data_IF_490394314501
#
_entry.id   IF_490394314501
#
_cell.length_a   1.000
_cell.length_b   1.000
_cell.length_c   1.000
_cell.angle_alpha   90.00
_cell.angle_beta   90.00
_cell.angle_gamma   90.00
#
_symmetry.space_group_name_H-M   'P 1'
#
loop_
_entity.id
_entity.type
_entity.pdbx_description
1 polymer ?
#
# COMPACT_ATOMS: atom_id res chain seq x y z
N UNK A 1 30.31 -18.78 -12.26
CA UNK A 1 29.71 -17.36 -13.68
C UNK A 1 28.97 -16.47 -12.53
N UNK A 2 29.00 -16.26 -11.01
CA UNK A 2 28.52 -15.08 -10.39
C UNK A 2 29.73 -13.94 -10.30
N UNK A 3 30.73 -14.06 -10.09
CA UNK A 3 31.47 -12.99 -9.86
C UNK A 3 31.84 -12.16 -10.38
N UNK A 4 31.57 -11.96 -11.91
CA UNK A 4 31.99 -11.36 -13.20
C UNK A 4 31.50 -10.29 -13.77
N UNK A 5 29.94 -9.95 -13.39
CA UNK A 5 28.56 -9.56 -13.39
C UNK A 5 28.53 -8.52 -12.61
N UNK A 6 28.85 -8.80 -11.06
CA UNK A 6 29.18 -7.98 -10.30
C UNK A 6 29.91 -6.80 -10.42
N UNK A 7 30.95 -7.42 -10.92
CA UNK A 7 32.58 -6.62 -10.88
C UNK A 7 32.09 -5.23 -12.20
N UNK A 8 31.21 -5.97 -12.93
CA UNK A 8 30.92 -4.77 -14.35
C UNK A 8 29.92 -3.72 -13.89
N UNK A 9 28.89 -4.20 -13.23
CA UNK A 9 27.75 -3.27 -12.49
C UNK A 9 28.47 -2.25 -11.12
N UNK A 10 29.08 -2.59 -10.72
CA UNK A 10 29.70 -1.78 -9.59
C UNK A 10 31.39 -0.55 -10.47
N UNK A 11 31.36 -1.11 -12.18
CA UNK A 11 32.59 -0.30 -12.75
C UNK A 11 31.51 0.81 -13.04
N UNK A 12 30.48 0.40 -13.61
CA UNK A 12 29.35 1.63 -14.47
C UNK A 12 28.62 2.42 -13.73
N UNK A 13 28.42 2.36 -12.53
CA UNK A 13 27.96 3.18 -11.19
C UNK A 13 29.18 4.21 -10.80
N UNK A 14 30.53 3.11 -10.86
CA UNK A 14 31.64 4.52 -10.63
C UNK A 14 31.75 5.08 -11.97
N UNK A 15 32.06 4.92 -12.85
CA UNK A 15 32.10 5.52 -13.85
C UNK A 15 30.95 6.55 -14.32
N UNK A 16 29.63 7.00 -13.96
CA UNK A 16 28.85 7.83 -13.99
C UNK A 16 29.12 8.93 -12.86
N UNK A 17 30.24 8.31 -11.36
CA UNK A 17 30.11 8.84 -10.78
C UNK A 17 31.52 10.14 -10.55
N UNK A 18 32.04 9.98 -11.76
CA UNK A 18 33.40 10.73 -12.00
C UNK A 18 33.19 11.74 -13.51
N UNK A 19 32.33 11.76 -13.43
CA UNK A 19 31.35 12.52 -14.78
C UNK A 19 31.36 13.77 -14.49
N UNK A 20 31.17 14.37 -13.55
CA UNK A 20 30.33 15.80 -12.49
C UNK A 20 31.20 16.03 -11.58
N UNK A 21 32.49 15.96 -11.61
CA UNK A 21 33.43 17.15 -10.85
C UNK A 21 33.23 18.76 -11.93
N UNK A 22 32.38 19.08 -12.04
CA UNK A 22 32.60 20.57 -12.86
C UNK A 22 31.12 21.03 -12.71
N UNK A 23 30.48 21.77 -11.65
CA UNK A 23 29.68 22.86 -11.35
C UNK A 23 29.00 22.30 -10.09
N UNK A 24 29.57 23.01 -8.92
CA UNK A 24 28.82 23.28 -7.87
C UNK A 24 27.56 24.02 -8.07
N UNK A 25 26.65 23.40 -8.82
CA UNK A 25 25.24 24.12 -8.01
C UNK A 25 24.33 23.29 -9.29
N UNK A 26 23.16 22.02 -8.81
CA UNK A 26 22.67 21.77 -8.89
C UNK A 26 22.29 20.05 -8.71
N UNK A 27 21.41 19.88 -7.72
CA UNK A 27 20.14 18.98 -7.94
C UNK A 27 20.89 17.69 -7.83
N UNK A 28 21.29 17.43 -6.65
CA UNK A 28 21.27 15.82 -6.13
C UNK A 28 19.67 15.48 -5.87
N UNK A 29 19.57 15.04 -7.22
CA UNK A 29 18.43 14.16 -7.67
C UNK A 29 18.70 13.00 -6.34
N UNK A 30 18.24 13.36 -5.49
CA UNK A 30 17.14 12.42 -4.21
C UNK A 30 16.45 11.73 -5.06
N UNK A 31 16.99 10.30 -5.50
CA UNK A 31 15.81 9.18 -5.75
C UNK A 31 14.66 8.84 -4.76
N UNK A 32 14.33 9.84 -4.64
CA UNK A 32 12.49 10.06 -4.22
C UNK A 32 12.18 8.76 -5.00
N UNK A 33 11.25 7.88 -4.29
CA UNK A 33 10.48 7.35 -4.55
C UNK A 33 9.10 7.98 -4.27
N UNK A 34 8.19 7.62 -5.53
CA UNK A 34 7.50 8.47 -5.46
C UNK A 34 5.81 7.91 -4.78
N UNK A 35 5.60 8.33 -3.57
CA UNK A 35 4.90 8.21 -2.89
C UNK A 35 3.04 7.56 -3.52
N UNK A 36 3.42 8.91 -4.39
CA UNK A 36 1.95 8.78 -4.91
C UNK A 36 1.81 7.57 -6.05
N UNK A 37 3.11 7.24 -6.78
CA UNK A 37 2.86 6.13 -7.30
C UNK A 37 3.10 5.01 -6.84
N UNK A 38 3.63 4.56 -6.20
CA UNK A 38 3.33 3.36 -5.23
C UNK A 38 1.47 3.27 -4.33
N UNK A 39 0.95 4.20 -4.28
CA UNK A 39 -0.45 4.56 -3.92
C UNK A 39 -1.46 3.75 -4.76
N UNK A 40 -0.93 4.53 -6.07
CA UNK A 40 -1.68 4.33 -7.62
C UNK A 40 -1.46 3.09 -7.43
N UNK A 41 -0.05 2.41 -7.90
CA UNK A 41 -0.12 0.88 -7.91
C UNK A 41 -0.77 0.08 -6.97
N UNK A 42 -0.56 0.35 -6.26
CA UNK A 42 -1.60 -0.63 -4.90
C UNK A 42 -3.28 -0.14 -4.96
N UNK A 43 -3.58 0.74 -5.56
CA UNK A 43 -4.83 1.00 -5.67
C UNK A 43 -5.01 0.05 -7.04
N UNK A 44 -4.47 0.04 -7.96
CA UNK A 44 -4.47 -1.10 -9.13
C UNK A 44 -4.35 -2.57 -8.55
N UNK A 45 -3.91 -2.81 -8.37
CA UNK A 45 -3.24 -3.95 -7.78
C UNK A 45 -4.75 -4.24 -6.33
N UNK A 46 -5.26 -3.33 -5.98
CA UNK A 46 -6.71 -3.71 -5.37
C UNK A 46 -7.79 -4.35 -5.94
N UNK A 47 -7.87 -3.46 -7.02
CA UNK A 47 -9.06 -3.24 -8.01
C UNK A 47 -8.90 -5.09 -8.67
N UNK A 48 -7.75 -5.73 -9.20
CA UNK A 48 -7.41 -6.89 -9.75
C UNK A 48 -8.15 -7.82 -8.84
N UNK A 49 -7.59 -8.07 -7.61
CA UNK A 49 -8.17 -8.89 -6.73
C UNK A 49 -9.25 -8.46 -5.83
N UNK A 50 -9.88 -7.67 -5.90
CA UNK A 50 -11.43 -7.25 -5.76
C UNK A 50 -12.13 -8.23 -7.07
N UNK A 51 -11.61 -8.00 -8.22
CA UNK A 51 -12.06 -8.75 -9.72
C UNK A 51 -12.13 -10.27 -9.51
N UNK A 52 -10.69 -10.89 -8.76
CA UNK A 52 -11.13 -11.92 -8.21
C UNK A 52 -11.89 -12.66 -7.44
N UNK A 53 -11.97 -12.04 -5.88
CA UNK A 53 -12.85 -12.02 -4.69
C UNK A 53 -14.69 -11.70 -5.47
N UNK A 54 -15.09 -11.13 -6.20
CA UNK A 54 -16.54 -10.52 -6.63
C UNK A 54 -16.58 -12.13 -7.24
N UNK A 55 -16.58 -12.95 -7.70
CA UNK A 55 -16.57 -14.40 -8.22
C UNK A 55 -16.62 -15.40 -7.34
N UNK A 56 -16.26 -15.30 -6.00
CA UNK A 56 -16.17 -16.05 -5.21
C UNK A 56 -17.68 -16.15 -4.14
N UNK A 57 -18.50 -17.28 -3.72
CA UNK A 57 -19.55 -17.20 -3.31
C UNK A 57 -19.39 -16.42 -1.95
N UNK A 58 -20.37 -15.74 -1.45
CA UNK A 58 -19.86 -14.95 -0.70
C UNK A 58 -19.62 -15.67 0.85
N UNK A 59 -20.45 -17.01 0.81
CA UNK A 59 -19.53 -17.64 2.04
C UNK A 59 -18.14 -17.91 1.94
N UNK A 60 -18.09 -18.51 0.66
CA UNK A 60 -16.42 -18.48 0.87
C UNK A 60 -15.38 -17.50 1.08
N UNK A 61 -15.78 -15.86 0.69
CA UNK A 61 -15.51 -15.05 1.57
C UNK A 61 -15.15 -14.92 2.86
N UNK A 62 -16.46 -15.03 3.24
CA UNK A 62 -16.54 -15.08 4.77
C UNK A 62 -16.64 -15.82 5.74
N UNK A 63 -15.77 -17.19 5.23
CA UNK A 63 -15.63 -18.58 5.86
C UNK A 63 -14.38 -18.36 6.68
N UNK A 64 -13.96 -18.59 7.75
CA UNK A 64 -12.89 -18.62 8.64
C UNK A 64 -11.40 -19.62 8.12
N UNK A 65 -10.73 -18.82 7.64
CA UNK A 65 -9.45 -19.75 7.56
C UNK A 65 -8.54 -20.06 8.01
N UNK A 66 -8.70 -19.57 9.82
CA UNK A 66 -7.16 -19.17 10.64
C UNK A 66 -6.17 -18.03 10.13
N UNK A 67 -6.73 -17.58 9.40
CA UNK A 67 -5.97 -16.48 8.80
C UNK A 67 -5.49 -14.83 10.05
N UNK A 68 -5.04 -13.97 10.09
CA UNK A 68 -5.22 -13.09 10.78
C UNK A 68 -6.35 -12.30 11.14
N UNK A 69 -7.20 -12.09 10.17
CA UNK A 69 -8.48 -11.68 9.99
C UNK A 69 -9.74 -12.50 9.82
N UNK A 70 -9.54 -13.88 9.89
CA UNK A 70 -9.54 -14.74 9.84
C UNK A 70 -10.38 -15.70 8.35
N UNK A 71 -10.52 -14.59 7.24
CA UNK A 71 -11.47 -14.53 6.23
C UNK A 71 -10.59 -13.48 5.07
N UNK A 72 -11.05 -14.14 3.76
CA UNK A 72 -10.43 -12.97 2.63
C UNK A 72 -11.32 -11.50 2.43
N UNK A 73 -12.25 -12.03 2.92
CA UNK A 73 -13.35 -10.57 2.95
C UNK A 73 -13.11 -9.78 4.37
N UNK A 74 -12.36 -10.39 5.12
CA UNK A 74 -12.11 -9.31 6.44
C UNK A 74 -10.85 -8.82 6.54
N UNK A 75 -9.75 -9.59 5.77
CA UNK A 75 -8.42 -9.19 5.49
C UNK A 75 -8.54 -8.32 4.21
N UNK A 76 -9.47 -8.32 3.60
CA UNK A 76 -9.59 -7.31 1.99
C UNK A 76 -10.56 -5.94 2.52
N UNK A 77 -10.79 -6.18 3.72
CA UNK A 77 -11.64 -4.92 4.11
C UNK A 77 -10.88 -4.45 5.46
N UNK A 78 -9.74 -4.83 5.92
CA UNK A 78 -8.87 -4.41 6.85
C UNK A 78 -7.99 -4.14 6.04
N UNK A 79 -7.92 -4.49 4.84
CA UNK A 79 -6.37 -3.57 4.05
C UNK A 79 -7.39 -1.96 3.67
N UNK A 80 -8.59 -1.92 3.18
CA UNK A 80 -9.06 -1.07 2.56
C UNK A 80 -9.22 0.22 3.89
N UNK A 81 -9.84 -0.32 5.10
CA UNK A 81 -9.94 -0.32 6.53
C UNK A 81 -8.47 0.96 6.64
N UNK A 82 -7.40 0.10 6.87
CA UNK A 82 -6.19 0.95 6.76
C UNK A 82 -5.99 2.09 6.33
N UNK A 83 -6.08 2.17 4.31
CA UNK A 83 -5.67 3.84 4.06
C UNK A 83 -7.06 4.74 4.28
N UNK A 84 -8.26 4.03 4.81
CA UNK A 84 -9.20 4.86 5.51
C UNK A 84 -8.83 5.49 6.91
N UNK A 85 -8.19 4.69 7.80
CA UNK A 85 -7.79 5.07 9.13
C UNK A 85 -6.51 5.99 8.58
N UNK A 86 -5.49 5.73 8.58
CA UNK A 86 -4.67 6.39 8.09
C UNK A 86 -4.58 7.79 7.47
N UNK A 87 -5.78 8.05 6.12
CA UNK A 87 -6.03 9.43 5.45
C UNK A 87 -7.16 9.97 6.65
N UNK A 88 -7.80 9.41 7.24
CA UNK A 88 -8.23 10.58 8.64
C UNK A 88 -7.47 10.63 10.13
N UNK A 89 -6.01 9.85 10.03
CA UNK A 89 -5.01 10.84 10.42
C UNK A 89 -4.59 11.95 10.07
N UNK A 90 -4.10 12.24 8.78
CA UNK A 90 -3.18 12.66 8.10
C UNK A 90 -4.19 14.01 7.84
N UNK A 91 -5.76 14.05 7.87
CA UNK A 91 -6.62 14.77 7.52
C UNK A 91 -7.01 15.99 9.01
N UNK A 92 -6.37 15.02 10.20
CA UNK A 92 -6.59 15.52 11.67
C UNK A 92 -8.19 15.31 11.97
N UNK A 93 -8.66 14.36 11.12
CA UNK A 93 -9.84 14.00 11.35
C UNK A 93 -10.19 13.06 12.59
N UNK A 94 -11.72 12.40 12.88
CA UNK A 94 -12.08 11.51 13.76
C UNK A 94 -11.36 10.32 13.20
N UNK A 95 -10.41 9.52 13.63
CA UNK A 95 -10.44 8.53 13.41
C UNK A 95 -11.67 7.49 13.04
N UNK A 96 -11.56 6.98 12.18
CA UNK A 96 -12.32 5.94 11.70
C UNK A 96 -11.98 4.43 11.54
N UNK A 97 -12.92 3.84 12.02
CA UNK A 97 -11.98 2.18 11.92
C UNK A 97 -13.24 1.78 10.59
N UNK A 98 -13.14 0.74 9.73
CA UNK A 98 -13.89 -0.08 9.02
C UNK A 98 -14.65 -0.32 9.44
N UNK A 99 -15.23 -0.29 10.75
CA UNK A 99 -16.74 -0.42 11.69
C UNK A 99 -16.33 -2.35 11.19
N UNK A 100 -17.28 -2.84 12.23
CA UNK A 100 -17.20 -4.35 12.09
C UNK A 100 -17.13 -4.95 10.87
N UNK A 101 -17.15 -6.22 10.70
CA UNK A 101 -16.46 -6.82 9.06
C UNK A 101 -18.10 -7.30 9.02
N UNK A 102 -19.11 -7.63 10.33
CA UNK A 102 -20.16 -8.67 9.94
C UNK A 102 -21.38 -7.33 9.44
N UNK A 103 -20.78 -6.22 9.60
CA UNK A 103 -21.93 -4.99 9.20
C UNK A 103 -21.99 -5.74 7.24
N UNK A 104 -20.75 -5.32 6.66
CA UNK A 104 -20.41 -6.04 5.21
C UNK A 104 -21.43 -7.30 4.97
N UNK A 105 -22.68 -7.30 4.37
CA UNK A 105 -23.26 -8.55 4.48
C UNK A 105 -23.63 -8.70 2.63
N UNK A 106 -22.33 -8.40 2.16
CA UNK A 106 -22.50 -8.73 0.56
C UNK A 106 -21.08 -8.20 -0.37
N UNK A 107 -20.95 -8.61 -1.46
CA UNK A 107 -19.65 -8.27 -2.03
C UNK A 107 -19.93 -6.77 -2.40
N UNK A 108 -20.82 -6.36 -2.84
CA UNK A 108 -21.43 -5.09 -3.21
C UNK A 108 -20.75 -4.02 -1.70
N UNK A 109 -21.37 -3.77 -0.72
CA UNK A 109 -21.16 -3.38 0.37
C UNK A 109 -19.32 -3.04 0.33
N UNK A 110 -19.09 -3.88 0.41
CA UNK A 110 -17.49 -3.87 0.23
C UNK A 110 -17.07 -3.43 -0.93
N UNK A 111 -17.24 -3.08 -1.90
CA UNK A 111 -17.29 -2.31 -3.32
C UNK A 111 -17.56 -1.05 -2.76
N UNK A 112 -18.67 -0.28 -2.53
CA UNK A 112 -19.04 1.30 -2.05
C UNK A 112 -18.27 1.25 -1.21
N UNK A 113 -17.50 0.56 0.20
CA UNK A 113 -16.40 0.66 0.84
C UNK A 113 -15.27 1.32 0.14
N UNK A 114 -15.01 0.43 -0.49
CA UNK A 114 -13.70 0.34 -1.31
C UNK A 114 -13.65 2.04 -1.64
N UNK A 115 -14.66 2.04 -2.79
CA UNK A 115 -14.36 3.00 -4.04
C UNK A 115 -14.86 4.46 -3.21
N UNK A 116 -15.44 4.41 -2.07
CA UNK A 116 -15.26 6.02 -1.10
C UNK A 116 -14.06 6.21 -0.38
N UNK A 117 -13.16 5.03 0.04
CA UNK A 117 -12.05 5.29 0.27
C UNK A 117 -11.13 5.75 -0.70
N UNK A 118 -11.23 5.11 -2.20
CA UNK A 118 -10.69 5.36 -3.20
C UNK A 118 -10.64 6.92 -3.49
N UNK A 119 -11.97 7.32 -3.92
CA UNK A 119 -12.05 8.91 -3.79
C UNK A 119 -11.90 9.60 -3.15
N UNK A 120 -11.24 9.75 -1.48
CA UNK A 120 -11.03 9.91 -0.55
C UNK A 120 -9.57 10.27 -0.66
N UNK A 121 -8.66 9.27 -0.58
CA UNK A 121 -6.95 9.23 -1.09
C UNK A 121 -6.84 9.74 -2.45
N UNK A 122 -7.63 9.80 -3.37
CA UNK A 122 -7.24 10.57 -4.83
C UNK A 122 -7.33 11.75 -4.37
N UNK A 123 -8.23 12.59 -3.68
CA UNK A 123 -8.52 13.88 -3.26
C UNK A 123 -7.34 14.63 -2.58
N UNK A 124 -6.63 13.72 -1.46
CA UNK A 124 -5.75 14.32 -0.58
C UNK A 124 -4.34 13.88 -1.84
N UNK A 125 -4.75 13.24 -2.59
CA UNK A 125 -3.06 12.88 -3.22
C UNK A 125 -2.76 14.22 -4.32
N UNK A 126 -4.36 14.95 -5.22
CA UNK A 126 -4.26 15.74 -5.37
C UNK A 126 -4.04 17.22 -5.24
N UNK A 127 -3.63 17.02 -3.45
CA UNK A 127 -3.54 18.34 -3.15
C UNK A 127 -1.85 18.02 -2.43
N UNK A 128 -1.62 16.48 -2.66
CA UNK A 128 -0.41 16.66 -1.76
C UNK A 128 1.00 17.32 -2.54
N UNK A 129 1.83 18.06 -1.84
CA UNK A 129 2.77 18.47 -2.51
C UNK A 129 4.43 17.80 -1.28
N UNK A 130 5.35 18.31 -2.27
CA UNK A 130 6.90 18.08 -1.37
C UNK A 130 6.33 18.84 -0.21
N UNK A 131 6.28 19.62 0.17
CA UNK A 131 6.13 20.37 1.63
C UNK A 131 5.38 19.55 2.17
N UNK A 132 3.94 19.10 1.96
CA UNK A 132 3.01 18.20 2.91
C UNK A 132 3.89 17.12 2.81
N UNK A 133 4.41 16.23 2.69
CA UNK A 133 5.08 15.08 2.83
C UNK A 133 5.97 15.27 3.92
N UNK A 134 6.35 16.25 4.16
CA UNK A 134 7.50 16.67 5.41
C UNK A 134 6.44 17.28 6.52
N UNK A 135 5.37 17.18 6.67
CA UNK A 135 4.58 17.59 7.66
C UNK A 135 5.03 16.47 8.89
N UNK A 136 4.93 16.82 10.13
CA UNK A 136 5.24 16.67 11.10
C UNK A 136 4.00 16.17 12.01
N UNK A 137 3.68 14.93 12.39
CA UNK A 137 2.63 14.45 13.21
C UNK A 137 3.79 13.73 14.36
N UNK A 138 2.67 13.44 15.67
CA UNK A 138 2.74 12.84 16.81
C UNK A 138 1.77 11.52 17.23
N UNK A 139 2.45 10.37 17.23
CA UNK A 139 1.54 9.26 17.39
C UNK A 139 2.19 8.47 18.24
N UNK A 140 1.60 7.34 18.85
CA UNK A 140 2.29 6.02 19.68
C UNK A 140 2.35 5.41 18.80
N UNK A 141 3.80 4.42 18.86
CA UNK A 141 4.52 3.20 18.33
C UNK A 141 3.58 2.04 18.86
N UNK A 142 3.54 0.69 18.56
CA UNK A 142 3.30 -0.50 19.41
C UNK A 142 3.56 -0.67 20.46
N UNK A 143 4.72 -0.04 20.90
CA UNK A 143 4.89 -0.17 22.60
C UNK A 143 4.45 1.05 22.85
N UNK A 144 3.80 1.88 22.72
CA UNK A 144 3.39 2.94 23.46
C UNK A 144 3.93 4.23 23.77
N UNK A 145 5.46 4.08 22.97
CA UNK A 145 6.02 5.43 23.07
C UNK A 145 5.54 6.28 22.38
N UNK A 146 5.37 8.01 22.73
CA UNK A 146 5.68 8.75 21.53
C UNK A 146 6.67 8.85 20.65
N UNK A 147 6.01 9.04 19.02
CA UNK A 147 6.88 9.12 17.86
C UNK A 147 6.51 9.88 16.84
N UNK A 148 7.20 10.94 16.56
CA UNK A 148 7.37 11.48 15.00
C UNK A 148 7.32 11.11 13.79
N UNK A 149 5.96 11.37 13.15
CA UNK A 149 6.59 10.80 11.92
C UNK A 149 5.72 11.71 10.74
N UNK A 150 6.39 11.42 9.62
CA UNK A 150 6.14 13.12 8.30
C UNK A 150 4.66 12.30 7.76
N UNK A 151 4.00 12.78 6.71
CA UNK A 151 2.78 12.32 6.31
C UNK A 151 3.49 11.05 4.83
N UNK A 152 5.10 11.71 4.63
CA UNK A 152 5.65 10.06 3.61
C UNK A 152 5.65 9.50 4.30
N UNK A 153 6.47 9.27 5.94
CA UNK A 153 6.22 7.79 6.25
C UNK A 153 5.39 7.24 6.87
N UNK A 154 4.12 7.89 7.13
CA UNK A 154 2.72 7.56 7.09
C UNK A 154 1.97 6.87 5.63
N UNK A 155 1.97 7.20 4.81
CA UNK A 155 1.90 6.94 3.42
C UNK A 155 2.38 5.80 2.99
N UNK A 156 4.26 5.64 3.08
CA UNK A 156 4.71 4.20 2.88
C UNK A 156 4.49 3.18 3.85
N UNK A 157 4.10 3.85 5.42
CA UNK A 157 3.11 2.57 5.73
C UNK A 157 1.77 2.41 5.31
N UNK A 158 0.60 2.81 4.92
CA UNK A 158 -0.23 2.51 4.13
C UNK A 158 0.18 1.94 2.96
N UNK A 159 1.31 1.82 2.05
CA UNK A 159 2.07 0.67 1.31
C UNK A 159 2.28 -0.44 1.53
N UNK A 160 2.63 -0.50 3.06
CA UNK A 160 3.29 -1.54 3.55
C UNK A 160 2.35 -2.56 3.91
N UNK A 161 1.35 -2.22 4.57
CA UNK A 161 -0.19 -2.89 4.91
C UNK A 161 -0.71 -3.29 3.72
N UNK A 162 -1.31 -2.54 2.66
CA UNK A 162 -1.43 -3.39 1.32
C UNK A 162 -0.78 -4.55 1.13
N UNK A 163 1.01 -4.02 0.83
CA UNK A 163 1.70 -5.30 0.13
C UNK A 163 1.42 -6.22 1.49
N UNK A 164 1.20 -6.46 2.39
CA UNK A 164 1.75 -7.45 3.64
C UNK A 164 0.45 -8.09 3.69
N UNK A 165 -1.05 -7.37 3.32
CA UNK A 165 -2.12 -8.38 3.63
C UNK A 165 -2.28 -8.87 1.84
N UNK A 166 -1.77 -8.46 1.33
CA UNK A 166 -1.57 -8.88 0.09
C UNK A 166 -1.34 -10.43 0.13
N UNK A 167 -0.04 -10.52 0.78
CA UNK A 167 0.61 -12.11 0.46
C UNK A 167 -0.51 -12.78 1.21
N UNK A 168 -1.16 -12.46 2.47
CA UNK A 168 -2.34 -13.25 3.10
C UNK A 168 -3.37 -13.97 2.18
N UNK A 169 -3.40 -12.70 1.47
CA UNK A 169 -4.65 -13.11 0.06
C UNK A 169 -4.08 -13.99 -1.03
N UNK A 170 -3.03 -13.62 -1.40
CA UNK A 170 -2.40 -14.42 -2.18
C UNK A 170 -2.01 -16.48 -1.51
N UNK A 171 -1.76 -16.23 -0.30
CA UNK A 171 -1.69 -17.93 0.11
C UNK A 171 -3.33 -18.36 0.09
N UNK A 172 -4.11 -17.64 1.10
CA UNK A 172 -5.61 -17.95 0.87
C UNK A 172 -6.26 -18.96 -0.51
N UNK A 173 -6.36 -17.76 -1.42
CA UNK A 173 -6.16 -18.17 -2.73
C UNK A 173 -5.95 -19.35 -3.02
N UNK A 174 -4.31 -19.44 -3.38
CA UNK A 174 -4.01 -20.54 -3.57
C UNK A 174 -3.86 -22.05 -3.03
N UNK A 175 -4.81 -21.61 -1.67
CA UNK A 175 -4.94 -23.03 -0.91
C UNK A 175 -6.60 -23.39 -1.10
N UNK A 176 -7.14 -22.46 -1.71
CA UNK A 176 -8.76 -22.60 -2.41
C UNK A 176 -8.29 -23.17 -3.60
N UNK A 177 -7.33 -23.31 -4.40
CA UNK A 177 -6.85 -23.59 -5.97
C UNK A 177 -7.30 -22.45 -6.78
N UNK A 178 -7.46 -21.40 -6.47
CA UNK A 178 -8.35 -19.70 -7.27
C UNK A 178 -6.52 -19.09 -7.57
N UNK A 179 -6.43 -18.94 -8.42
CA UNK A 179 -5.29 -18.68 -9.22
C UNK A 179 -5.46 -16.73 -8.57
N UNK A 180 -4.33 -16.24 -8.21
CA UNK A 180 -4.21 -14.94 -7.16
C UNK A 180 -4.23 -14.00 -8.54
N UNK A 181 -4.19 -13.06 -8.72
CA UNK A 181 -4.51 -11.72 -9.92
C UNK A 181 -2.76 -11.72 -10.26
N UNK A 182 -2.68 -11.40 -11.18
CA UNK A 182 -1.13 -10.81 -11.80
C UNK A 182 -0.57 -9.75 -11.26
N UNK A 183 0.76 -9.31 -10.61
CA UNK A 183 1.04 -7.89 -9.48
C UNK A 183 1.63 -6.89 -10.28
N UNK A 184 2.46 -7.86 -10.97
CA UNK A 184 3.84 -7.57 -11.33
C UNK A 184 3.94 -5.76 -12.03
N UNK A 185 4.43 -4.88 -11.76
CA UNK A 185 4.55 -3.63 -12.42
C UNK A 185 4.57 -3.70 -13.81
N UNK A 186 5.11 -4.82 -14.72
CA UNK A 186 4.96 -4.70 -16.11
C UNK A 186 3.52 -5.34 -16.62
N UNK A 187 2.66 -5.92 -15.51
CA UNK A 187 1.51 -6.19 -16.11
C UNK A 187 0.38 -5.11 -15.95
N UNK A 188 0.80 -3.52 -15.21
CA UNK A 188 -0.07 -2.36 -15.00
C UNK A 188 -0.22 -1.63 -16.50
#
# INVERSE_FOLDING_TARGET
MGSYVKLKLVNQILKIGRLNQGNESKCAVKLMVDVRRLLEYNQEVRHRYFDVLEKLPWEELARNREASFHSLRNIFIHTVGAVDYWLDFLLNEKLRSQGKFDEYTSIGDVRGYMERVEVRMGRYLDLLTPDKLMVKYSTANDRGENVEVTAEDVLIHVFEEEVHHRGELIALLWQMGVEPPLMGWKYL
#
